data_IF_000925037128
#
_entry.id   IF_000925037128
#
_cell.length_a   1.000
_cell.length_b   1.000
_cell.length_c   1.000
_cell.angle_alpha   90.00
_cell.angle_beta   90.00
_cell.angle_gamma   90.00
#
_symmetry.space_group_name_H-M   'P 1'
#
loop_
_entity.id
_entity.type
_entity.pdbx_description
1 polymer ?
#
# COMPACT_ATOMS: atom_id res chain seq x y z
N UNK A 1 -7.13 12.03 -18.11
CA UNK A 1 -6.58 12.53 -16.32
C UNK A 1 -6.06 11.52 -16.11
N UNK A 2 -6.42 10.24 -15.94
CA UNK A 2 -5.37 8.88 -15.78
C UNK A 2 -4.35 8.17 -16.34
N UNK A 3 -4.12 8.90 -17.88
CA UNK A 3 -3.63 8.32 -18.70
C UNK A 3 -1.60 9.29 -18.53
N UNK A 4 -2.22 10.45 -18.50
CA UNK A 4 -1.02 11.48 -17.68
C UNK A 4 -0.31 10.58 -16.51
N UNK A 5 -0.65 10.46 -15.61
CA UNK A 5 -0.35 10.05 -14.21
C UNK A 5 0.14 8.77 -14.69
N UNK A 6 -0.46 7.43 -15.07
CA UNK A 6 0.47 6.01 -15.48
C UNK A 6 1.32 6.78 -16.31
N UNK A 7 1.63 7.35 -17.17
CA UNK A 7 2.67 7.88 -18.09
C UNK A 7 3.62 8.13 -17.23
N UNK A 8 3.56 9.21 -16.79
CA UNK A 8 4.43 10.01 -15.69
C UNK A 8 4.97 8.78 -14.52
N UNK A 9 4.54 7.95 -13.82
CA UNK A 9 4.44 6.64 -13.03
C UNK A 9 5.82 6.18 -14.11
N UNK A 10 5.50 5.69 -15.44
CA UNK A 10 6.08 4.94 -16.11
C UNK A 10 7.89 5.29 -16.69
N UNK A 11 7.43 6.73 -16.85
CA UNK A 11 9.02 7.25 -17.10
C UNK A 11 9.84 7.72 -15.53
N UNK A 12 9.37 7.33 -14.68
CA UNK A 12 9.88 7.29 -13.74
C UNK A 12 10.95 6.54 -13.41
N UNK A 13 9.63 5.11 -13.57
CA UNK A 13 10.22 3.69 -12.96
C UNK A 13 10.99 3.36 -14.20
N UNK A 14 10.87 3.41 -15.93
CA UNK A 14 12.02 3.21 -16.69
C UNK A 14 13.10 3.53 -16.39
N UNK A 15 13.83 4.68 -15.30
CA UNK A 15 15.10 5.07 -15.15
C UNK A 15 15.60 4.15 -13.95
N UNK A 16 14.74 3.68 -13.44
CA UNK A 16 14.97 2.17 -12.06
C UNK A 16 15.79 1.75 -12.90
N UNK A 17 17.51 1.30 -12.63
CA UNK A 17 18.49 0.38 -12.41
C UNK A 17 17.74 -0.97 -12.43
N UNK A 18 17.15 -1.08 -11.65
CA UNK A 18 16.25 -2.46 -10.82
C UNK A 18 15.10 -3.20 -11.88
N UNK A 19 14.56 -2.04 -12.88
CA UNK A 19 13.37 -2.74 -14.09
C UNK A 19 14.06 -2.75 -15.03
N UNK A 20 14.15 -3.88 -15.83
CA UNK A 20 14.60 -4.10 -17.24
C UNK A 20 13.55 -4.36 -18.63
N UNK A 21 12.66 -4.45 -17.69
CA UNK A 21 11.75 -5.10 -18.96
C UNK A 21 10.54 -4.04 -18.65
N UNK A 22 9.43 -4.13 -19.44
CA UNK A 22 7.98 -3.60 -19.20
C UNK A 22 7.34 -4.62 -18.02
N UNK A 23 7.53 -5.88 -18.38
CA UNK A 23 7.04 -6.55 -16.96
C UNK A 23 7.27 -6.30 -15.34
N UNK A 24 8.61 -5.98 -15.59
CA UNK A 24 9.14 -5.57 -13.91
C UNK A 24 8.22 -3.70 -13.83
N UNK A 25 8.17 -3.34 -15.04
CA UNK A 25 7.38 -1.91 -14.51
C UNK A 25 5.91 -2.29 -13.93
N UNK A 26 5.10 -3.21 -14.41
CA UNK A 26 3.92 -3.53 -14.26
C UNK A 26 4.00 -4.21 -12.75
N UNK A 27 4.83 -5.00 -12.80
CA UNK A 27 5.01 -5.48 -11.07
C UNK A 27 5.06 -4.33 -9.99
N UNK A 28 6.22 -4.16 -10.48
CA UNK A 28 6.32 -2.72 -9.49
C UNK A 28 5.44 -2.08 -8.85
N UNK A 29 4.71 -1.31 -10.00
CA UNK A 29 3.22 -0.44 -10.17
C UNK A 29 2.04 -0.96 -9.35
N UNK A 30 1.76 -3.18 -10.01
CA UNK A 30 0.72 -3.04 -8.91
C UNK A 30 0.42 -3.09 -7.65
N UNK A 31 1.43 -3.73 -7.55
CA UNK A 31 1.54 -4.29 -5.81
C UNK A 31 1.20 -2.71 -4.98
N UNK A 32 2.09 -1.19 -5.08
CA UNK A 32 1.74 -0.04 -4.80
C UNK A 32 0.38 0.60 -4.98
N UNK A 33 -0.21 0.22 -6.16
CA UNK A 33 -1.87 0.55 -6.63
C UNK A 33 -2.73 -0.09 -5.61
N UNK A 34 -2.59 -1.51 -5.78
CA UNK A 34 -3.37 -2.46 -4.95
C UNK A 34 -3.52 -2.23 -3.34
N UNK A 35 -1.98 -1.96 -2.37
CA UNK A 35 -2.12 -0.97 -0.99
C UNK A 35 -2.83 0.02 -1.25
N UNK A 36 -3.04 0.49 -1.90
CA UNK A 36 -3.22 2.35 -2.24
C UNK A 36 -5.16 2.02 -1.82
N UNK A 37 -5.59 1.28 -3.12
CA UNK A 37 -6.45 0.96 -3.50
C UNK A 37 -7.29 0.16 -1.78
N UNK A 38 -6.37 -0.79 -0.87
CA UNK A 38 -6.69 -1.32 -0.01
C UNK A 38 -7.23 0.02 1.22
N UNK A 39 -6.67 0.77 1.11
CA UNK A 39 -6.11 1.81 1.85
C UNK A 39 -7.51 2.34 1.93
N UNK A 40 -7.82 3.00 0.69
CA UNK A 40 -9.37 3.36 -0.13
C UNK A 40 -10.17 2.48 0.72
N UNK A 41 -10.30 1.30 0.32
CA UNK A 41 -11.45 0.23 0.67
C UNK A 41 -11.71 0.05 2.55
N UNK A 42 -10.65 0.37 3.10
CA UNK A 42 -10.58 0.19 4.47
C UNK A 42 -11.69 1.73 4.99
N UNK A 43 -10.78 2.71 5.02
CA UNK A 43 -11.72 4.18 4.92
C UNK A 43 -13.06 4.23 4.49
N UNK A 44 -13.55 3.52 3.47
CA UNK A 44 -15.08 3.38 3.40
C UNK A 44 -15.86 2.33 4.07
N UNK A 45 -15.25 1.62 4.29
CA UNK A 45 -15.75 0.48 5.23
C UNK A 45 -15.63 1.16 6.93
N UNK A 46 -14.87 1.91 7.31
CA UNK A 46 -14.59 2.29 8.41
C UNK A 46 -15.39 3.82 8.25
N UNK A 47 -16.02 4.50 7.19
CA UNK A 47 -17.05 5.36 7.30
C UNK A 47 -18.39 4.56 7.40
N UNK A 48 -18.45 3.81 6.55
CA UNK A 48 -19.54 2.92 6.76
C UNK A 48 -20.14 2.44 7.96
N UNK A 49 -19.02 2.11 8.76
CA UNK A 49 -19.25 1.52 10.28
C UNK A 49 -19.89 2.31 11.54
N UNK A 50 -19.21 3.70 11.15
CA UNK A 50 -19.43 4.48 12.04
C UNK A 50 -20.74 5.07 11.69
N UNK A 51 -21.17 5.11 10.30
CA UNK A 51 -22.62 5.42 10.09
C UNK A 51 -23.62 4.54 10.88
N UNK A 52 -23.33 3.45 10.63
CA UNK A 52 -24.23 2.24 11.44
C UNK A 52 -23.58 2.18 12.72
N UNK A 53 -23.23 2.82 13.31
CA UNK A 53 -22.60 3.04 15.47
C UNK A 53 -22.17 1.80 15.59
N UNK A 54 -21.53 1.03 14.14
CA UNK A 54 -20.56 -0.16 14.50
C UNK A 54 -19.20 0.05 14.73
N UNK A 55 -18.34 -0.38 15.42
CA UNK A 55 -16.76 -0.54 15.70
C UNK A 55 -16.28 -0.92 14.31
N UNK A 56 -15.58 -0.22 13.17
CA UNK A 56 -14.67 -1.31 12.75
C UNK A 56 -13.26 -1.44 12.80
N UNK A 57 -12.70 -2.71 12.79
CA UNK A 57 -11.17 -3.37 13.25
C UNK A 57 -10.77 -3.34 11.74
N UNK A 58 -9.48 -2.45 11.72
CA UNK A 58 -8.72 -2.51 10.30
C UNK A 58 -7.92 -4.11 10.23
N UNK A 59 -7.80 -4.01 9.03
CA UNK A 59 -7.28 -5.52 8.78
C UNK A 59 -5.92 -5.43 8.78
N UNK A 60 -5.52 -3.94 7.99
CA UNK A 60 -4.02 -3.47 8.32
C UNK A 60 -3.69 -2.86 9.63
N UNK A 61 -2.41 -3.32 10.54
CA UNK A 61 -1.88 -3.00 11.65
C UNK A 61 -1.28 -1.48 11.57
N UNK A 62 -1.64 -0.50 12.16
CA UNK A 62 -1.53 1.03 11.96
C UNK A 62 -0.13 1.26 11.11
N UNK A 63 0.85 0.80 11.51
CA UNK A 63 2.20 1.13 11.39
C UNK A 63 2.75 0.70 9.75
N UNK A 64 1.39 -0.08 9.11
CA UNK A 64 1.60 -0.77 7.89
C UNK A 64 0.43 0.01 6.80
N UNK A 65 -0.27 0.96 7.32
CA UNK A 65 -1.32 1.39 6.57
C UNK A 65 -0.55 2.54 5.84
N UNK A 66 -1.49 2.94 4.61
CA UNK A 66 -0.63 3.42 3.55
C UNK A 66 -0.32 4.86 3.64
N UNK A 67 -1.21 5.85 4.86
CA UNK A 67 -0.74 7.03 5.63
C UNK A 67 0.11 7.11 6.28
N UNK A 68 0.79 6.54 6.80
CA UNK A 68 2.14 6.07 7.74
C UNK A 68 3.43 5.99 6.85
N UNK A 69 3.50 5.16 5.93
CA UNK A 69 4.78 4.99 5.09
C UNK A 69 4.93 5.53 3.99
N UNK A 70 3.42 5.56 3.28
CA UNK A 70 3.73 6.10 1.76
C UNK A 70 3.46 7.24 1.22
N UNK A 71 2.81 8.08 2.35
CA UNK A 71 2.36 9.60 2.11
C UNK A 71 2.26 10.28 3.90
N UNK A 72 3.47 10.35 4.92
CA UNK A 72 2.83 10.40 6.19
C UNK A 72 2.83 12.18 5.82
N UNK A 73 1.15 12.17 6.81
CA UNK A 73 0.91 13.74 6.31
C UNK A 73 1.38 14.75 7.85
N UNK A 74 1.59 15.73 7.81
CA UNK A 74 1.64 16.84 8.47
C UNK A 74 -0.09 16.95 9.20
N UNK A 75 0.62 18.37 10.55
CA UNK A 75 -1.27 18.91 10.85
C UNK A 75 -1.84 19.78 9.41
N UNK A 76 -1.01 19.90 8.58
CA UNK A 76 -1.70 20.77 7.42
C UNK A 76 -2.18 20.08 6.12
N UNK A 77 -1.97 18.30 6.73
CA UNK A 77 -2.25 17.62 5.51
C UNK A 77 -1.31 17.69 3.97
N UNK A 78 0.02 18.39 4.61
CA UNK A 78 1.03 18.48 3.46
C UNK A 78 1.93 17.29 3.69
N UNK A 79 2.76 16.75 2.58
CA UNK A 79 3.80 15.76 2.87
C UNK A 79 4.51 15.62 4.33
N UNK A 80 4.79 15.09 4.98
CA UNK A 80 5.53 15.30 6.29
C UNK A 80 6.92 14.96 6.23
N UNK A 81 8.00 15.66 5.65
CA UNK A 81 9.06 15.12 4.79
C UNK A 81 9.93 15.06 6.17
N UNK A 82 9.68 15.08 7.58
CA UNK A 82 10.45 15.08 8.82
C UNK A 82 9.64 12.82 8.86
N UNK A 83 9.15 12.37 8.82
CA UNK A 83 8.61 11.42 8.82
C UNK A 83 8.51 10.73 7.17
N UNK A 84 8.46 10.97 6.34
CA UNK A 84 8.54 10.60 4.84
C UNK A 84 9.97 9.42 4.58
N UNK A 85 9.53 8.13 4.52
CA UNK A 85 10.93 7.59 4.36
C UNK A 85 10.98 7.59 3.03
N UNK A 86 12.52 7.62 2.71
CA UNK A 86 12.71 7.75 1.42
C UNK A 86 14.22 7.37 0.87
N UNK A 87 14.64 6.58 -0.31
CA UNK A 87 15.86 5.56 -0.47
C UNK A 87 16.24 4.74 0.10
N UNK A 88 17.47 4.73 0.93
CA UNK A 88 17.44 2.67 2.08
C UNK A 88 16.60 3.04 3.09
N UNK A 89 16.36 3.73 3.48
CA UNK A 89 15.05 3.40 4.83
C UNK A 89 13.65 3.57 4.45
N UNK A 90 13.54 3.59 3.13
CA UNK A 90 11.92 3.24 2.72
C UNK A 90 12.17 1.90 1.70
N UNK A 91 13.17 1.67 1.70
CA UNK A 91 13.47 0.21 0.86
C UNK A 91 13.53 -0.92 2.20
N UNK A 92 14.55 -0.44 3.18
CA UNK A 92 14.71 -1.36 4.08
C UNK A 92 12.93 -1.63 5.08
N UNK A 93 12.05 -0.72 5.17
CA UNK A 93 11.06 -1.04 5.47
C UNK A 93 10.26 -1.55 4.92
N UNK A 94 10.17 -1.23 3.23
CA UNK A 94 9.54 -2.35 2.53
C UNK A 94 9.89 -4.05 2.37
N UNK A 95 11.09 -3.81 2.33
CA UNK A 95 11.70 -4.97 1.68
C UNK A 95 11.26 -5.90 3.23
N UNK A 96 12.11 -5.50 4.65
CA UNK A 96 11.76 -6.19 5.85
C UNK A 96 11.04 -5.86 6.69
N UNK A 97 9.98 -5.28 6.54
CA UNK A 97 8.94 -5.27 7.62
C UNK A 97 7.33 -4.92 6.74
N UNK A 98 7.48 -4.39 5.18
CA UNK A 98 5.97 -4.36 4.91
C UNK A 98 5.42 -6.02 4.40
N UNK A 99 6.50 -5.98 3.52
CA UNK A 99 5.78 -7.39 2.52
C UNK A 99 6.06 -8.27 3.50
N UNK A 100 7.17 -8.92 4.29
CA UNK A 100 6.82 -10.01 5.33
C UNK A 100 5.58 -9.69 6.47
N UNK A 101 5.29 -8.90 6.95
CA UNK A 101 3.55 -8.48 7.33
C UNK A 101 2.96 -8.81 6.13
N UNK A 102 2.53 -8.57 5.65
CA UNK A 102 1.48 -8.60 4.19
C UNK A 102 1.81 -10.07 3.86
N UNK A 103 2.67 -11.07 3.81
CA UNK A 103 2.74 -12.29 3.45
C UNK A 103 1.69 -13.12 4.34
N UNK A 104 2.10 -12.83 5.66
CA UNK A 104 1.50 -13.28 7.19
C UNK A 104 0.06 -13.61 6.70
N UNK A 105 -0.57 -13.05 6.06
CA UNK A 105 -2.16 -12.84 5.59
C UNK A 105 -2.70 -14.23 5.26
N UNK A 106 -1.92 -14.73 4.03
CA UNK A 106 -1.97 -15.99 3.56
C UNK A 106 -2.04 -17.41 4.89
N UNK A 107 -1.24 -17.35 5.78
CA UNK A 107 -1.36 -18.11 6.73
C UNK A 107 -2.61 -18.45 7.57
N UNK A 108 -2.59 -17.47 7.98
CA UNK A 108 -3.82 -16.77 8.92
C UNK A 108 -5.32 -16.37 8.56
N UNK A 109 -5.59 -16.86 7.20
CA UNK A 109 -6.87 -16.64 6.54
C UNK A 109 -7.75 -17.75 6.79
N UNK A 110 -9.35 -17.23 7.05
CA UNK A 110 -9.98 -18.53 7.18
C UNK A 110 -10.85 -18.93 6.47
N UNK A 111 -10.58 -18.21 4.99
CA UNK A 111 -11.45 -18.97 3.54
C UNK A 111 -10.42 -18.01 2.85
N UNK A 112 -11.10 -18.82 1.81
CA UNK A 112 -10.50 -17.73 0.32
C UNK A 112 -11.50 -16.84 -0.01
N UNK A 113 -12.52 -16.07 0.79
CA UNK A 113 -13.06 -15.41 0.15
C UNK A 113 -13.07 -14.06 1.20
N UNK A 114 -11.72 -14.15 2.09
CA UNK A 114 -11.55 -13.27 2.97
C UNK A 114 -10.75 -11.77 2.03
N UNK A 115 -10.48 -11.02 2.72
CA UNK A 115 -9.67 -9.71 2.10
C UNK A 115 -8.29 -10.17 2.42
N UNK A 116 -8.24 -10.82 3.83
CA UNK A 116 -7.15 -11.03 4.49
C UNK A 116 -6.10 -12.55 3.17
N UNK A 117 -7.03 -13.37 3.02
CA UNK A 117 -6.75 -14.20 1.80
C UNK A 117 -6.06 -13.63 0.59
N UNK A 118 -7.15 -12.70 -0.07
CA UNK A 118 -6.64 -11.80 -1.04
C UNK A 118 -5.35 -11.08 -1.07
N UNK A 119 -4.96 -10.35 -0.11
CA UNK A 119 -3.65 -9.61 0.03
C UNK A 119 -2.62 -11.06 0.46
N UNK A 120 -3.04 -11.79 0.83
CA UNK A 120 -1.63 -13.05 1.23
C UNK A 120 -1.09 -14.04 -0.03
N UNK A 121 -2.24 -13.76 -1.22
CA UNK A 121 -2.31 -13.88 -2.37
C UNK A 121 -1.04 -13.56 -3.25
N UNK A 122 -1.35 -11.66 -2.84
CA UNK A 122 -0.48 -11.11 -4.26
C UNK A 122 0.80 -10.82 -3.48
N UNK A 123 1.16 -11.54 -2.31
CA UNK A 123 2.44 -10.61 -1.34
C UNK A 123 3.10 -12.42 -0.84
#
# INVERSE_FOLDING_TARGET
>A
MFEQTFKNIDDILHKDAGCSSELDYVEQTSWVLFLKYLDDLEKDKKTAARLAGKIYTGTISPEYRWEVWAVPKDKDGKLDYHKALTGDDLKEFVDHKLIPYLKKFKINAESADTLEYKIGEIF
#
